data_IF_910683380588
#
_entry.id   IF_910683380588
#
_cell.length_a   1.000
_cell.length_b   1.000
_cell.length_c   1.000
_cell.angle_alpha   90.00
_cell.angle_beta   90.00
_cell.angle_gamma   90.00
#
_symmetry.space_group_name_H-M   'P 1'
#
loop_
_entity.id
_entity.type
_entity.pdbx_description
1 polymer ?
#
# COMPACT_ATOMS: atom_id res chain seq x y z
N UNK A 1 -79.07 16.58 -12.13
CA UNK A 1 -78.68 15.83 -10.87
C UNK A 1 -78.37 14.63 -11.40
N UNK A 2 -77.37 13.91 -11.09
CA UNK A 2 -76.79 13.29 -11.63
C UNK A 2 -75.74 13.07 -10.96
N UNK A 3 -75.94 11.07 -10.58
CA UNK A 3 -75.25 9.94 -9.52
C UNK A 3 -73.97 10.50 -8.65
N UNK A 4 -74.64 9.51 -7.49
CA UNK A 4 -74.12 9.23 -6.68
C UNK A 4 -73.25 7.63 -7.15
N UNK A 5 -72.39 7.16 -6.74
CA UNK A 5 -71.38 5.97 -6.86
C UNK A 5 -69.84 6.04 -5.29
N UNK A 6 -69.88 4.79 -4.89
CA UNK A 6 -69.72 4.39 -3.47
C UNK A 6 -68.48 4.15 -3.83
N UNK A 7 -67.63 4.10 -2.81
CA UNK A 7 -66.22 3.51 -2.36
C UNK A 7 -66.39 2.25 -1.50
N UNK A 8 -65.84 1.30 -1.60
CA UNK A 8 -64.85 -0.24 -0.77
C UNK A 8 -63.61 0.07 -0.28
N UNK A 9 -63.28 -0.09 0.69
CA UNK A 9 -61.87 -0.67 1.25
C UNK A 9 -61.08 -1.94 0.68
N UNK A 10 -59.57 -1.83 0.77
CA UNK A 10 -58.34 -2.01 0.78
C UNK A 10 -58.01 -3.58 0.77
N UNK A 11 -56.74 -4.51 0.57
CA UNK A 11 -55.91 -3.84 1.36
C UNK A 11 -54.53 -4.16 0.46
N UNK A 12 -53.42 -3.21 1.02
CA UNK A 12 -52.16 -3.62 1.18
C UNK A 12 -51.54 -4.25 0.10
N UNK A 13 -50.75 -3.05 -0.57
CA UNK A 13 -49.67 -3.48 -1.17
C UNK A 13 -48.53 -2.33 -1.61
N UNK A 14 -47.51 -1.64 -1.18
CA UNK A 14 -46.62 -0.65 -1.49
C UNK A 14 -45.28 -1.34 -1.76
N UNK A 15 -44.55 -1.38 -2.96
CA UNK A 15 -43.43 -1.59 -3.34
C UNK A 15 -42.58 -0.04 -3.05
N UNK A 16 -41.27 -0.46 -2.86
CA UNK A 16 -40.34 0.69 -2.30
C UNK A 16 -40.67 1.86 -2.79
N UNK A 17 -39.88 2.36 -1.35
CA UNK A 17 -38.50 3.66 -1.51
C UNK A 17 -37.33 3.26 -0.62
N UNK A 18 -36.11 2.83 -0.65
CA UNK A 18 -35.06 3.26 0.15
C UNK A 18 -35.14 4.34 0.17
N UNK A 19 -34.82 5.18 1.45
CA UNK A 19 -34.96 6.40 1.48
C UNK A 19 -33.14 6.75 0.95
N UNK A 20 -32.87 7.63 0.46
CA UNK A 20 -32.01 9.08 0.44
C UNK A 20 -30.81 8.97 1.47
N UNK A 21 -29.83 8.26 1.74
CA UNK A 21 -28.72 8.45 2.03
C UNK A 21 -27.44 7.93 1.50
N UNK A 22 -27.36 8.10 -0.28
CA UNK A 22 -25.99 7.86 -0.76
C UNK A 22 -25.85 8.99 -1.77
N UNK A 23 -25.85 9.88 -1.40
CA UNK A 23 -25.81 11.16 -2.34
C UNK A 23 -24.29 11.69 -2.30
N UNK A 24 -23.32 10.79 -3.37
CA UNK A 24 -22.62 11.82 -3.93
C UNK A 24 -21.28 12.83 -2.36
N UNK A 25 -20.59 12.22 -2.27
CA UNK A 25 -19.52 13.12 -1.66
C UNK A 25 -18.13 12.56 -2.53
N UNK A 26 -18.17 12.77 -4.09
CA UNK A 26 -17.10 12.92 -5.28
C UNK A 26 -16.94 13.83 -6.08
N UNK A 27 -16.54 14.95 -5.74
CA UNK A 27 -15.88 16.03 -7.20
C UNK A 27 -14.33 14.67 -6.83
N UNK A 28 -14.48 14.11 -8.24
CA UNK A 28 -13.89 12.88 -8.71
C UNK A 28 -12.35 12.69 -9.08
N UNK A 29 -12.07 14.52 -8.75
CA UNK A 29 -10.51 14.93 -9.25
C UNK A 29 -10.24 16.32 -8.38
N UNK A 30 -10.95 16.26 -6.62
CA UNK A 30 -10.56 17.26 -6.01
C UNK A 30 -9.39 16.62 -4.67
N UNK A 31 -8.07 16.71 -5.10
CA UNK A 31 -7.50 16.59 -4.39
C UNK A 31 -7.40 17.39 -2.71
N UNK A 32 -8.11 18.84 -2.53
CA UNK A 32 -8.36 19.27 -1.38
C UNK A 32 -9.44 18.78 -0.51
N UNK A 33 -10.18 18.16 -0.69
CA UNK A 33 -11.05 17.31 0.08
C UNK A 33 -10.20 16.79 0.94
N UNK A 34 -10.86 17.22 2.26
CA UNK A 34 -10.05 16.29 3.31
C UNK A 34 -11.30 15.26 3.58
N UNK A 35 -10.52 14.02 3.04
CA UNK A 35 -11.07 12.97 3.77
C UNK A 35 -11.88 12.82 4.78
N UNK A 36 -13.04 12.49 5.06
CA UNK A 36 -13.88 12.10 6.40
C UNK A 36 -13.29 11.12 7.13
N UNK A 37 -12.20 11.16 8.07
CA UNK A 37 -11.63 10.46 8.81
C UNK A 37 -12.10 9.08 9.53
N UNK A 38 -12.48 8.55 8.08
CA UNK A 38 -13.06 7.39 9.16
C UNK A 38 -12.76 5.77 8.55
N UNK A 39 -11.60 5.61 7.45
CA UNK A 39 -11.46 4.69 6.77
C UNK A 39 -10.11 4.19 6.31
N UNK A 40 -9.10 5.13 6.66
CA UNK A 40 -7.41 4.69 7.38
C UNK A 40 -7.30 3.79 7.90
N UNK A 41 -7.71 3.14 8.31
CA UNK A 41 -7.54 2.20 9.29
C UNK A 41 -6.31 0.99 8.40
N UNK A 42 -5.20 0.79 9.07
CA UNK A 42 -4.75 -0.62 8.31
C UNK A 42 -5.49 -1.92 8.11
N UNK A 43 -6.48 -2.49 8.66
CA UNK A 43 -7.62 -3.51 8.25
C UNK A 43 -8.11 -2.88 7.40
N UNK A 44 -8.45 -1.90 6.80
CA UNK A 44 -9.00 -1.98 5.63
C UNK A 44 -8.27 -1.48 4.18
N UNK A 45 -6.97 -1.06 4.18
CA UNK A 45 -5.93 -1.53 3.68
C UNK A 45 -5.27 -2.56 2.95
N UNK A 46 -5.20 -3.56 4.35
CA UNK A 46 -4.69 -5.03 4.17
C UNK A 46 -6.29 -5.90 3.90
N UNK A 47 -6.98 -5.44 4.01
CA UNK A 47 -8.48 -6.46 3.38
C UNK A 47 -8.75 -5.54 1.86
N UNK A 48 -8.42 -5.02 1.25
CA UNK A 48 -8.74 -4.15 -0.32
C UNK A 48 -7.65 -5.07 -0.54
N UNK A 49 -6.27 -4.55 -0.36
CA UNK A 49 -5.24 -5.06 -1.00
C UNK A 49 -5.37 -6.35 -0.96
N UNK A 50 -5.50 -7.34 0.16
CA UNK A 50 -5.32 -8.92 0.00
C UNK A 50 -6.29 -9.06 -1.48
N UNK A 51 -6.76 -8.94 -1.56
CA UNK A 51 -8.13 -9.32 -2.99
C UNK A 51 -7.37 -9.10 -4.15
N UNK A 52 -5.96 -8.98 -4.42
CA UNK A 52 -5.64 -8.86 -5.66
C UNK A 52 -5.33 -10.00 -5.98
N UNK A 53 -5.14 -10.16 -7.41
CA UNK A 53 -5.23 -11.47 -7.73
C UNK A 53 -4.59 -11.17 -9.35
N UNK A 54 -2.79 -11.49 -9.49
CA UNK A 54 -2.02 -11.50 -10.59
C UNK A 54 -2.76 -12.12 -11.71
N UNK A 55 -3.26 -12.23 -11.63
CA UNK A 55 -4.32 -13.36 -13.17
C UNK A 55 -5.67 -12.45 -13.89
N UNK A 56 -6.13 -11.35 -12.60
CA UNK A 56 -7.29 -10.50 -13.17
C UNK A 56 -6.72 -8.95 -13.14
N UNK A 57 -7.61 -8.25 -13.87
CA UNK A 57 -7.48 -6.79 -13.82
C UNK A 57 -7.41 -6.34 -12.62
N UNK A 58 -6.97 -5.08 -12.12
CA UNK A 58 -6.74 -4.55 -10.51
C UNK A 58 -8.00 -4.53 -10.82
N UNK A 59 -8.48 -4.33 -9.64
CA UNK A 59 -10.07 -3.40 -9.09
C UNK A 59 -9.88 -2.12 -8.95
N UNK A 60 -11.12 -1.61 -9.06
CA UNK A 60 -10.88 -0.03 -9.19
C UNK A 60 -11.53 0.39 -7.90
N UNK A 61 -11.59 -0.77 -6.78
CA UNK A 61 -10.95 -0.01 -5.17
C UNK A 61 -9.73 -0.29 -5.32
N UNK A 62 -8.75 -1.07 -5.62
CA UNK A 62 -7.01 -1.07 -5.25
C UNK A 62 -6.62 0.29 -6.16
N UNK A 63 -6.88 0.20 -7.25
CA UNK A 63 -6.33 1.74 -7.84
C UNK A 63 -6.75 3.21 -7.45
N UNK A 64 -8.27 3.41 -6.61
CA UNK A 64 -8.44 4.43 -5.92
C UNK A 64 -7.62 4.58 -4.88
N UNK A 65 -7.52 3.76 -4.02
CA UNK A 65 -7.01 3.74 -2.83
C UNK A 65 -5.32 3.82 -2.95
N UNK A 66 -4.70 3.29 -4.24
CA UNK A 66 -3.57 3.71 -4.41
C UNK A 66 -2.70 4.92 -5.06
N UNK A 67 -3.81 5.46 -5.98
CA UNK A 67 -3.94 6.40 -6.61
C UNK A 67 -3.87 8.02 -5.28
N UNK A 68 -5.08 7.88 -4.52
CA UNK A 68 -5.23 8.72 -3.05
C UNK A 68 -3.72 8.43 -2.42
N UNK A 69 -3.32 7.18 -2.28
CA UNK A 69 -2.06 7.05 -1.48
C UNK A 69 -0.66 8.25 -2.20
N UNK A 70 -0.64 7.86 -3.15
CA UNK A 70 0.38 8.66 -3.94
C UNK A 70 0.02 10.04 -4.23
N UNK A 71 -1.25 10.33 -4.04
CA UNK A 71 -1.27 11.85 -4.22
C UNK A 71 -1.00 12.66 -2.83
N UNK A 72 -1.77 11.91 -1.58
CA UNK A 72 -1.54 12.13 -0.35
C UNK A 72 0.11 12.00 0.25
N UNK A 73 0.61 10.93 0.18
CA UNK A 73 2.23 10.80 0.31
C UNK A 73 3.27 10.99 -0.68
N UNK A 74 3.20 11.10 -1.75
CA UNK A 74 4.47 11.30 -2.57
C UNK A 74 4.09 13.17 -3.28
N UNK A 75 2.69 13.81 -3.19
CA UNK A 75 2.38 15.05 -3.61
C UNK A 75 3.21 15.71 -4.87
N UNK A 76 3.22 16.74 -5.19
CA UNK A 76 3.43 17.01 -6.50
C UNK A 76 2.95 16.67 -7.56
N UNK A 77 3.40 16.25 -8.72
CA UNK A 77 2.31 15.91 -10.08
C UNK A 77 1.66 14.56 -9.56
N UNK A 78 1.77 13.51 -8.67
CA UNK A 78 1.01 12.60 -8.01
C UNK A 78 -0.33 12.92 -7.78
N UNK A 79 -0.69 14.62 -7.43
CA UNK A 79 -1.99 15.29 -6.59
C UNK A 79 -3.07 14.83 -8.35
N UNK A 80 -2.17 15.21 -9.65
CA UNK A 80 -3.18 15.94 -10.57
C UNK A 80 -3.17 13.85 -11.70
N UNK A 81 -3.08 13.09 -11.17
CA UNK A 81 -2.74 12.07 -11.94
C UNK A 81 -4.20 11.68 -11.77
N UNK A 82 -4.79 11.47 -12.83
CA UNK A 82 -6.51 10.86 -12.95
C UNK A 82 -6.57 9.61 -13.23
N UNK A 83 -7.73 8.78 -12.51
CA UNK A 83 -7.87 7.59 -12.20
C UNK A 83 -7.48 7.35 -13.39
N UNK A 84 -8.07 7.66 -14.48
CA UNK A 84 -7.95 6.34 -16.15
C UNK A 84 -6.94 6.53 -16.46
N UNK A 85 -5.81 7.93 -16.00
CA UNK A 85 -4.50 7.54 -16.33
C UNK A 85 -3.35 6.78 -15.31
N UNK A 86 -4.05 6.60 -13.88
CA UNK A 86 -3.00 6.03 -13.25
C UNK A 86 -2.37 4.85 -13.63
N UNK A 87 -1.11 4.66 -13.26
CA UNK A 87 -0.56 3.14 -13.96
C UNK A 87 0.31 2.66 -12.57
N UNK A 88 -0.21 1.08 -12.25
CA UNK A 88 0.00 0.28 -11.04
C UNK A 88 0.29 -0.85 -11.83
N UNK A 89 1.36 -1.83 -11.47
CA UNK A 89 1.82 -2.93 -11.56
C UNK A 89 1.79 -3.70 -10.44
N UNK A 90 1.42 -4.69 -10.43
CA UNK A 90 1.76 -5.96 -9.14
C UNK A 90 3.34 -6.13 -9.62
N UNK A 91 4.19 -6.62 -8.51
CA UNK A 91 5.58 -6.63 -8.57
C UNK A 91 5.66 -7.90 -7.34
N UNK A 92 6.30 -9.13 -8.34
CA UNK A 92 6.79 -10.07 -8.05
C UNK A 92 7.45 -9.85 -6.33
N UNK A 93 6.99 -9.84 -5.15
CA UNK A 93 7.52 -10.15 -3.95
C UNK A 93 7.87 -11.21 -3.12
N UNK A 94 8.63 -11.13 -1.69
CA UNK A 94 8.10 -11.84 -1.05
C UNK A 94 7.15 -12.40 -0.43
N UNK A 95 6.85 -13.56 -0.12
CA UNK A 95 5.72 -13.90 0.61
C UNK A 95 5.02 -13.22 1.84
N UNK A 96 5.58 -12.03 2.04
CA UNK A 96 5.24 -11.75 3.45
C UNK A 96 4.57 -10.19 3.41
N UNK A 97 4.65 -9.76 1.88
CA UNK A 97 4.06 -8.49 1.86
C UNK A 97 3.96 -8.58 0.26
N UNK A 98 2.58 -7.11 0.04
CA UNK A 98 2.39 -7.14 -1.51
C UNK A 98 2.91 -5.83 -1.96
N UNK A 99 3.55 -6.11 -3.22
CA UNK A 99 4.44 -4.89 -4.10
C UNK A 99 3.29 -4.25 -5.23
N UNK A 100 3.35 -2.91 -5.54
CA UNK A 100 3.08 -2.41 -6.44
C UNK A 100 3.93 -1.31 -7.06
N UNK A 101 4.23 -1.51 -8.36
CA UNK A 101 4.88 -0.54 -8.72
C UNK A 101 4.18 0.47 -9.19
N UNK A 102 4.08 1.92 -8.99
CA UNK A 102 3.43 3.25 -9.65
C UNK A 102 4.31 3.50 -10.14
N UNK A 103 3.68 4.56 -11.54
CA UNK A 103 4.38 5.49 -12.42
C UNK A 103 3.42 6.47 -12.61
N UNK A 104 4.04 7.46 -12.69
CA UNK A 104 3.49 8.96 -13.42
C UNK A 104 2.93 8.35 -14.62
N UNK A 105 2.08 9.42 -15.50
CA UNK A 105 1.61 9.30 -16.74
C UNK A 105 2.76 10.23 -17.54
N UNK A 106 3.00 9.50 -18.95
CA UNK A 106 3.97 10.09 -19.80
C UNK A 106 4.09 11.64 -19.63
N UNK A 107 2.61 12.30 -19.87
CA UNK A 107 2.36 13.59 -19.95
C UNK A 107 2.53 14.33 -18.43
N UNK A 108 2.58 14.06 -18.02
CA UNK A 108 2.97 14.84 -16.24
C UNK A 108 4.21 14.57 -15.79
N UNK A 109 4.83 15.84 -15.83
CA UNK A 109 6.10 15.57 -14.99
C UNK A 109 6.47 16.34 -13.46
N UNK A 110 7.26 15.90 -13.20
CA UNK A 110 7.72 16.17 -11.18
C UNK A 110 7.73 17.53 -11.38
N UNK A 111 6.93 18.25 -10.45
CA UNK A 111 7.03 19.55 -10.45
C UNK A 111 7.99 19.67 -9.29
N UNK A 112 8.40 18.87 -8.22
CA UNK A 112 9.08 19.06 -7.11
C UNK A 112 10.21 18.28 -6.94
N UNK A 113 10.69 17.26 -5.59
CA UNK A 113 10.99 16.23 -5.42
C UNK A 113 10.47 15.29 -5.46
N UNK A 114 9.18 14.96 -5.62
CA UNK A 114 8.53 13.57 -6.38
C UNK A 114 9.28 12.61 -7.18
N UNK A 115 9.33 11.70 -7.18
CA UNK A 115 10.19 10.66 -8.30
C UNK A 115 8.80 10.03 -8.89
N UNK A 116 9.15 9.75 -10.13
CA UNK A 116 8.28 9.89 -11.69
C UNK A 116 7.44 7.99 -11.15
N UNK A 117 8.91 7.17 -10.23
CA UNK A 117 8.23 5.89 -9.67
C UNK A 117 8.41 5.81 -8.40
N UNK A 118 7.43 4.82 -8.01
CA UNK A 118 7.29 4.80 -6.25
C UNK A 118 7.06 2.95 -6.33
N UNK A 119 7.77 2.27 -5.50
CA UNK A 119 7.41 1.59 -4.91
C UNK A 119 6.36 1.43 -3.80
N UNK A 120 4.98 0.97 -3.62
CA UNK A 120 4.10 0.95 -2.89
C UNK A 120 4.07 -0.90 -1.91
N UNK A 121 4.39 -0.87 -1.18
CA UNK A 121 4.60 -1.66 -0.09
C UNK A 121 3.28 -1.65 1.01
N UNK A 122 2.58 -2.92 0.79
CA UNK A 122 1.74 -3.41 1.53
C UNK A 122 1.67 -4.11 2.76
N UNK A 123 2.02 -4.21 4.10
CA UNK A 123 2.45 -4.95 4.87
C UNK A 123 1.06 -5.31 5.24
N UNK A 124 1.50 -7.06 5.48
CA UNK A 124 0.67 -8.38 5.61
C UNK A 124 0.49 -8.50 7.01
N UNK A 125 1.30 -7.94 8.34
CA UNK A 125 1.06 -8.05 9.37
C UNK A 125 0.73 -7.18 10.22
N UNK A 126 0.08 -7.34 10.76
CA UNK A 126 -0.72 -6.67 12.32
C UNK A 126 0.10 -6.64 13.46
N UNK A 127 1.65 -7.01 13.46
CA UNK A 127 2.03 -6.51 15.07
C UNK A 127 2.77 -5.58 14.96
N UNK A 128 2.43 -4.91 16.08
CA UNK A 128 2.61 -2.91 16.18
C UNK A 128 4.34 -2.98 16.67
N UNK A 129 4.76 -3.86 17.02
CA UNK A 129 6.39 -3.71 17.51
C UNK A 129 7.05 -4.00 16.55
N UNK A 130 6.64 -5.10 15.88
CA UNK A 130 7.57 -5.65 15.00
C UNK A 130 7.46 -4.57 13.68
N UNK A 131 6.17 -3.95 13.38
CA UNK A 131 5.93 -2.69 12.04
C UNK A 131 6.87 -1.30 12.54
N UNK A 132 6.97 -1.49 14.03
CA UNK A 132 7.75 0.47 14.50
C UNK A 132 8.95 -0.17 14.03
N UNK A 133 9.84 -1.42 14.83
CA UNK A 133 11.17 -2.06 14.28
C UNK A 133 11.68 -1.98 12.89
N UNK A 134 10.76 -2.56 11.84
CA UNK A 134 10.54 -2.52 10.77
C UNK A 134 11.52 -0.74 10.30
N UNK A 135 10.11 -0.30 10.63
CA UNK A 135 9.80 1.08 9.84
C UNK A 135 11.03 2.00 10.05
N UNK A 136 11.56 2.13 11.59
CA UNK A 136 12.88 2.33 12.37
C UNK A 136 14.60 1.91 11.31
N UNK A 137 14.09 0.43 11.27
CA UNK A 137 15.50 -0.43 10.32
C UNK A 137 15.66 0.56 8.94
N UNK A 138 14.60 0.28 8.43
CA UNK A 138 14.50 0.72 7.14
C UNK A 138 14.42 2.68 7.03
N UNK A 139 13.92 3.22 7.56
CA UNK A 139 14.51 4.65 8.02
C UNK A 139 16.08 4.87 7.57
N UNK A 140 16.70 4.02 8.69
CA UNK A 140 18.57 3.89 9.08
C UNK A 140 18.98 3.66 7.82
N UNK A 141 18.76 2.37 6.93
CA UNK A 141 19.16 1.61 5.86
C UNK A 141 18.75 3.11 5.02
N UNK A 142 17.69 3.89 4.60
CA UNK A 142 17.72 4.44 3.47
C UNK A 142 18.72 5.98 3.69
N UNK A 143 18.33 6.55 5.27
CA UNK A 143 19.54 7.70 5.24
C UNK A 143 21.07 7.50 5.22
N UNK A 144 21.31 5.97 5.44
CA UNK A 144 22.67 5.68 4.94
C UNK A 144 23.04 5.04 3.59
N UNK A 145 21.88 5.15 2.59
CA UNK A 145 22.40 4.97 1.45
C UNK A 145 22.24 3.38 1.40
N UNK A 146 22.02 2.89 2.15
CA UNK A 146 22.13 0.84 2.46
C UNK A 146 20.82 0.33 1.94
N UNK A 147 20.06 0.57 1.16
CA UNK A 147 18.82 0.46 0.34
C UNK A 147 18.81 1.80 -0.33
N UNK A 148 17.33 1.50 -0.64
CA UNK A 148 15.74 2.60 -1.46
C UNK A 148 15.44 3.61 -0.38
N UNK A 149 15.21 4.53 -0.92
CA UNK A 149 15.17 5.98 -0.17
C UNK A 149 13.32 5.70 0.68
N UNK A 150 13.26 6.48 1.58
CA UNK A 150 11.87 5.83 2.49
C UNK A 150 11.49 7.19 1.34
N UNK A 151 10.10 6.64 1.04
CA UNK A 151 9.26 8.18 0.15
C UNK A 151 8.36 8.74 1.07
N UNK A 152 7.73 7.76 1.59
CA UNK A 152 6.50 8.27 2.73
C UNK A 152 5.93 6.97 3.11
N UNK A 153 5.51 7.26 4.30
CA UNK A 153 5.23 5.92 5.92
C UNK A 153 3.64 6.14 6.19
N UNK A 154 2.63 5.01 6.10
CA UNK A 154 1.45 5.08 6.30
C UNK A 154 1.21 3.93 7.30
N UNK A 155 -0.22 4.07 7.84
CA UNK A 155 -0.92 3.06 8.70
C UNK A 155 -1.30 1.97 7.47
N UNK A 156 -0.68 0.32 7.49
CA UNK A 156 -0.43 -0.64 6.89
C UNK A 156 0.55 -0.94 5.45
N UNK A 157 1.40 0.44 5.51
CA UNK A 157 2.27 0.23 4.27
C UNK A 157 3.51 1.43 4.30
N UNK A 158 4.20 1.41 3.30
CA UNK A 158 5.28 2.00 3.08
C UNK A 158 5.70 2.62 1.33
N UNK A 159 5.88 4.14 1.18
CA UNK A 159 6.54 3.94 0.14
C UNK A 159 8.17 3.71 -0.40
N UNK A 160 8.37 3.13 -1.03
CA UNK A 160 9.86 3.22 -1.40
C UNK A 160 10.44 3.65 -2.36
N UNK A 161 12.02 4.08 -3.34
CA UNK A 161 12.45 4.66 -3.91
C UNK A 161 12.75 2.86 -4.81
N UNK A 162 11.92 3.36 -6.37
CA UNK A 162 12.11 2.07 -7.03
C UNK A 162 13.19 1.97 -7.69
N UNK A 163 13.96 0.57 -7.39
CA UNK A 163 15.56 0.29 -8.46
C UNK A 163 15.43 -0.16 -9.49
N UNK A 164 15.52 0.54 -10.41
CA UNK A 164 15.48 -0.66 -11.67
C UNK A 164 16.15 -2.02 -11.78
N UNK A 165 16.16 -2.96 -11.02
CA UNK A 165 17.02 -4.71 -10.93
C UNK A 165 16.19 -5.59 -10.89
N UNK A 166 16.91 -6.99 -10.57
CA UNK A 166 16.73 -8.17 -10.86
C UNK A 166 17.27 -8.89 -9.53
N UNK A 167 16.19 -9.34 -9.32
CA UNK A 167 17.24 -10.11 -7.93
C UNK A 167 18.37 -11.14 -8.62
N UNK A 168 19.56 -11.72 -7.68
CA UNK A 168 20.10 -12.32 -7.83
C UNK A 168 19.50 -13.76 -7.99
N UNK A 169 20.03 -14.91 -8.45
CA UNK A 169 19.96 -16.19 -8.50
C UNK A 169 20.53 -16.97 -7.57
N UNK A 170 19.99 -18.20 -6.96
CA UNK A 170 20.72 -19.04 -5.96
C UNK A 170 21.97 -19.18 -6.20
N UNK A 171 22.21 -19.85 -7.21
CA UNK A 171 23.43 -20.25 -8.11
C UNK A 171 24.36 -19.01 -8.28
N UNK A 172 24.01 -17.81 -8.45
CA UNK A 172 24.90 -16.28 -8.68
C UNK A 172 25.41 -16.07 -7.47
N UNK A 173 24.63 -15.99 -6.21
CA UNK A 173 25.23 -16.00 -5.19
C UNK A 173 26.47 -16.52 -4.97
N UNK A 174 26.81 -17.63 -5.09
CA UNK A 174 28.00 -18.73 -4.81
C UNK A 174 29.10 -18.06 -5.73
N UNK A 175 29.31 -17.55 -6.46
CA UNK A 175 30.04 -17.26 -7.86
C UNK A 175 30.85 -16.28 -7.23
N UNK A 176 32.29 -16.44 -6.91
CA UNK A 176 33.27 -15.66 -5.93
C UNK A 176 33.21 -14.12 -6.13
N UNK A 177 33.36 -13.91 -7.56
CA UNK A 177 32.94 -12.41 -8.07
C UNK A 177 31.69 -11.79 -7.51
N UNK A 178 30.71 -12.07 -7.43
CA UNK A 178 29.71 -11.51 -7.20
C UNK A 178 29.91 -11.84 -5.75
N UNK A 179 30.05 -12.58 -4.91
CA UNK A 179 30.89 -12.68 -2.82
C UNK A 179 31.42 -11.71 -2.92
N UNK A 180 32.46 -11.41 -3.97
CA UNK A 180 33.43 -10.32 -3.37
C UNK A 180 32.80 -9.24 -3.13
N UNK A 181 31.41 -9.09 -4.02
CA UNK A 181 30.47 -7.60 -4.21
C UNK A 181 29.29 -7.45 -2.71
N UNK A 182 29.53 -8.86 -2.31
CA UNK A 182 28.06 -9.30 -1.31
C UNK A 182 28.74 -8.33 0.32
N UNK A 183 30.34 -9.05 0.20
CA UNK A 183 30.53 -9.59 1.91
C UNK A 183 30.66 -7.57 2.02
N UNK A 184 31.12 -6.82 1.16
CA UNK A 184 31.48 -5.33 2.12
C UNK A 184 30.02 -5.14 2.46
N UNK A 185 28.78 -5.33 1.51
CA UNK A 185 27.65 -4.63 2.23
C UNK A 185 27.45 -4.87 2.98
N UNK A 186 27.41 -6.58 3.27
CA UNK A 186 26.75 -7.18 4.85
C UNK A 186 27.98 -6.73 5.89
N UNK A 187 29.05 -6.68 5.64
CA UNK A 187 29.96 -6.08 6.36
C UNK A 187 29.26 -4.37 7.47
N UNK A 188 29.12 -3.39 5.85
CA UNK A 188 28.56 -2.13 6.59
C UNK A 188 27.15 -2.38 7.35
N UNK A 189 26.42 -3.38 6.82
CA UNK A 189 25.10 -3.30 7.75
C UNK A 189 25.47 -4.06 8.90
N UNK A 190 26.30 -4.94 9.18
CA UNK A 190 26.58 -5.61 10.66
C UNK A 190 27.61 -4.24 11.15
N UNK A 191 27.94 -3.47 11.11
CA UNK A 191 28.68 -2.42 11.57
C UNK A 191 27.45 -1.06 12.15
N UNK A 192 26.21 -1.59 11.30
CA UNK A 192 25.58 -0.48 11.80
C UNK A 192 24.64 -0.26 13.38
N UNK A 193 25.28 0.99 13.97
CA UNK A 193 24.39 1.23 15.44
C UNK A 193 22.91 1.54 14.68
N UNK A 194 22.14 0.67 15.31
CA UNK A 194 20.72 1.09 15.24
C UNK A 194 19.53 1.17 16.31
N UNK A 195 18.74 1.64 16.48
CA UNK A 195 18.16 2.26 17.77
C UNK A 195 16.69 0.89 17.87
N UNK A 196 17.83 -0.56 18.21
CA UNK A 196 16.40 -1.50 18.12
C UNK A 196 17.27 -2.69 19.23
N UNK A 197 16.55 -3.71 19.74
CA UNK A 197 16.69 -4.43 21.13
C UNK A 197 18.34 -5.44 20.57
N UNK A 198 18.90 -4.88 21.38
CA UNK A 198 20.67 -5.53 21.29
C UNK A 198 20.49 -7.08 21.45
N UNK A 199 20.08 -7.73 22.22
CA UNK A 199 19.85 -8.82 22.67
C UNK A 199 19.40 -9.76 21.49
N UNK A 200 20.25 -10.91 20.91
CA UNK A 200 20.04 -11.88 20.41
C UNK A 200 18.55 -12.56 20.68
N UNK A 201 17.71 -12.10 19.10
CA UNK A 201 16.32 -12.83 19.68
C UNK A 201 16.03 -14.14 18.71
N UNK A 202 16.76 -14.27 17.98
CA UNK A 202 16.31 -15.57 16.91
C UNK A 202 16.15 -16.64 17.17
N UNK A 203 16.20 -17.33 18.82
CA UNK A 203 15.83 -18.46 19.37
C UNK A 203 14.30 -17.99 19.92
N UNK A 204 14.12 -16.74 20.68
CA UNK A 204 12.70 -16.65 21.12
C UNK A 204 11.76 -16.65 19.94
N UNK A 205 12.20 -15.34 18.65
CA UNK A 205 11.35 -15.79 17.51
C UNK A 205 11.26 -17.02 16.90
N UNK A 206 11.94 -17.82 16.84
CA UNK A 206 11.58 -19.40 16.11
C UNK A 206 10.44 -20.36 17.07
N UNK A 207 10.69 -19.95 18.36
CA UNK A 207 9.70 -20.76 20.08
C UNK A 207 8.89 -19.92 19.66
N UNK A 208 8.02 -18.61 19.62
CA UNK A 208 7.13 -17.96 19.38
C UNK A 208 5.94 -18.57 18.22
N UNK A 209 7.35 -18.56 16.83
CA UNK A 209 6.25 -19.28 15.62
C UNK A 209 6.21 -20.98 16.00
N UNK A 210 6.66 -21.40 16.62
CA UNK A 210 6.24 -22.83 17.39
C UNK A 210 4.84 -23.22 17.85
N UNK A 211 4.94 -21.92 18.98
CA UNK A 211 3.92 -22.14 19.83
C UNK A 211 2.51 -21.06 18.94
N UNK A 212 2.77 -20.44 17.80
CA UNK A 212 1.12 -19.86 17.01
C UNK A 212 1.27 -20.93 16.11
N UNK A 213 1.77 -22.29 15.91
CA UNK A 213 1.26 -23.24 14.74
C UNK A 213 0.85 -24.46 15.71
N UNK A 214 0.92 -24.55 16.95
CA UNK A 214 0.01 -25.35 17.59
C UNK A 214 -1.82 -24.82 17.92
#
# INVERSE_FOLDING_TARGET
MVSLEVPSETPGNSRRAPSEECEIAFSHDDPTLLWKDRTTDCVDLKKVFSKFDSSAPISGEILFRARFLCAKYLGGAWRKVKIEDFRIRAITGGMSNLLFLVELPAQLTPIQMEPEKALLRVHCQSDIDQLLSESVVFTLLSERNLGPKMLGVFPGGRFEQFIPSRALQCLEISKPGLSKLIAPIVARVHTLDAPIPKEPQTLQTARQWLERFK
#
